data_IF_593633336578
#
_entry.id   IF_593633336578
#
_cell.length_a   1.000
_cell.length_b   1.000
_cell.length_c   1.000
_cell.angle_alpha   90.00
_cell.angle_beta   90.00
_cell.angle_gamma   90.00
#
_symmetry.space_group_name_H-M   'P 1'
#
loop_
_entity.id
_entity.type
_entity.pdbx_description
1 polymer ?
#
# COMPACT_ATOMS: atom_id res chain seq x y z
N UNK A 1 11.34 -26.03 -7.34
CA UNK A 1 11.52 -26.48 -8.29
C UNK A 1 10.31 -27.38 -8.93
N UNK A 2 9.67 -27.73 -8.21
CA UNK A 2 8.27 -28.92 -7.67
C UNK A 2 6.92 -27.99 -8.02
N UNK A 3 6.92 -27.26 -7.49
CA UNK A 3 6.12 -25.98 -7.85
C UNK A 3 5.88 -25.64 -8.80
N UNK A 4 6.85 -25.01 -9.48
CA UNK A 4 6.66 -25.04 -11.04
C UNK A 4 6.61 -26.21 -12.14
N UNK A 5 7.15 -27.27 -11.63
CA UNK A 5 6.68 -28.64 -12.70
C UNK A 5 4.76 -28.81 -12.09
N UNK A 6 4.93 -28.57 -11.10
CA UNK A 6 2.95 -29.00 -10.50
C UNK A 6 2.03 -27.88 -11.50
N UNK A 7 2.75 -26.33 -11.34
CA UNK A 7 1.96 -25.19 -11.96
C UNK A 7 2.41 -25.37 -13.92
N UNK A 8 3.22 -26.54 -14.47
CA UNK A 8 3.46 -26.85 -15.65
C UNK A 8 2.23 -27.88 -16.27
N UNK A 9 1.96 -28.85 -15.07
CA UNK A 9 1.08 -30.07 -15.17
C UNK A 9 -0.21 -29.93 -15.38
N UNK A 10 -0.47 -28.53 -14.68
CA UNK A 10 -1.93 -28.28 -14.40
C UNK A 10 -2.46 -27.45 -15.53
N UNK A 11 -1.74 -26.80 -15.80
CA UNK A 11 -2.08 -26.32 -17.43
C UNK A 11 -1.94 -26.18 -18.50
N UNK A 12 -1.49 -27.00 -18.89
CA UNK A 12 -0.76 -27.97 -20.39
C UNK A 12 -0.88 -26.88 -21.14
N UNK A 13 0.28 -27.25 -22.78
CA UNK A 13 0.54 -26.35 -23.56
C UNK A 13 -0.50 -25.52 -24.28
N UNK A 14 -1.50 -25.91 -24.55
CA UNK A 14 -2.19 -25.39 -25.44
C UNK A 14 -3.76 -25.48 -24.97
N UNK A 15 -4.51 -26.57 -23.62
CA UNK A 15 -5.53 -26.72 -23.48
C UNK A 15 -5.94 -26.34 -21.99
N UNK A 16 -5.06 -26.17 -21.34
CA UNK A 16 -5.49 -26.02 -19.63
C UNK A 16 -5.64 -23.98 -19.58
N UNK A 17 -5.23 -24.13 -18.34
CA UNK A 17 -5.47 -22.32 -17.55
C UNK A 17 -5.42 -20.99 -18.01
N UNK A 18 -6.34 -20.21 -18.33
CA UNK A 18 -5.27 -18.75 -18.53
C UNK A 18 -4.57 -18.23 -18.49
N UNK A 19 -4.17 -17.29 -19.33
CA UNK A 19 -2.66 -16.37 -18.97
C UNK A 19 -2.99 -15.76 -17.27
N UNK A 20 -4.19 -15.29 -17.04
CA UNK A 20 -4.64 -14.14 -15.92
C UNK A 20 -4.55 -15.00 -14.72
N UNK A 21 -5.52 -16.41 -14.90
CA UNK A 21 -5.03 -17.80 -13.54
C UNK A 21 -3.75 -17.85 -13.33
N UNK A 22 -2.81 -18.01 -14.31
CA UNK A 22 -1.39 -18.15 -14.47
C UNK A 22 -0.82 -17.35 -13.54
N UNK A 23 -1.02 -16.55 -14.02
CA UNK A 23 -0.45 -14.67 -13.82
C UNK A 23 -0.87 -14.72 -11.92
N UNK A 24 -2.11 -15.10 -11.59
CA UNK A 24 -2.99 -14.84 -10.02
C UNK A 24 -1.76 -16.13 -9.69
N UNK A 25 -1.84 -17.46 -10.24
CA UNK A 25 -0.74 -18.44 -9.10
C UNK A 25 0.71 -17.83 -8.89
N UNK A 26 1.11 -17.00 -10.10
CA UNK A 26 2.24 -16.47 -9.62
C UNK A 26 2.30 -15.63 -8.35
N UNK A 27 1.45 -14.83 -8.51
CA UNK A 27 1.89 -13.82 -7.33
C UNK A 27 1.07 -14.17 -6.13
N UNK A 28 0.21 -15.25 -5.88
CA UNK A 28 -0.10 -15.51 -4.76
C UNK A 28 0.42 -16.75 -3.93
N UNK A 29 1.00 -17.29 -5.26
CA UNK A 29 1.87 -18.80 -4.62
C UNK A 29 3.52 -18.87 -4.73
N UNK A 30 3.82 -18.63 -5.85
CA UNK A 30 5.38 -18.13 -6.04
C UNK A 30 5.88 -16.91 -5.40
N UNK A 31 5.38 -15.69 -5.86
CA UNK A 31 6.02 -14.33 -5.64
C UNK A 31 5.77 -14.34 -3.78
N UNK A 32 5.33 -15.35 -3.03
CA UNK A 32 5.02 -15.29 -2.14
C UNK A 32 5.90 -16.04 -0.89
N UNK A 33 5.72 -17.19 -1.69
CA UNK A 33 6.83 -18.23 -1.51
C UNK A 33 8.47 -17.72 -1.75
N UNK A 34 8.56 -16.93 -2.70
CA UNK A 34 10.26 -16.20 -3.03
C UNK A 34 10.53 -15.31 -2.36
N UNK A 35 9.32 -14.91 -1.82
CA UNK A 35 9.02 -13.19 -0.57
C UNK A 35 9.11 -13.89 0.96
N UNK A 36 9.12 -14.63 1.28
CA UNK A 36 9.24 -15.51 2.50
C UNK A 36 10.04 -15.01 2.85
N UNK A 37 10.59 -15.06 4.47
CA UNK A 37 11.36 -14.77 5.27
C UNK A 37 12.27 -13.53 4.51
N UNK A 38 11.96 -13.25 3.35
CA UNK A 38 12.96 -11.80 2.83
C UNK A 38 12.97 -10.92 3.64
N UNK A 39 12.74 -10.35 4.96
CA UNK A 39 13.28 -9.79 6.07
C UNK A 39 14.73 -10.10 6.68
N UNK A 40 14.81 -11.64 7.00
CA UNK A 40 16.28 -12.38 7.01
C UNK A 40 17.08 -12.44 6.25
N UNK A 41 17.23 -12.60 5.21
CA UNK A 41 17.71 -12.95 3.85
C UNK A 41 18.24 -11.19 3.00
N UNK A 42 17.15 -10.61 2.61
CA UNK A 42 17.07 -9.91 1.42
C UNK A 42 18.05 -8.77 1.59
N UNK A 43 18.24 -8.11 3.22
CA UNK A 43 18.80 -6.96 3.47
C UNK A 43 20.10 -6.46 2.58
N UNK A 44 21.21 -7.99 2.25
CA UNK A 44 22.22 -8.36 1.54
C UNK A 44 22.01 -8.86 0.92
N UNK A 45 21.21 -8.18 -0.46
CA UNK A 45 20.94 -8.85 -2.15
C UNK A 45 22.54 -8.66 -2.86
N UNK A 46 23.09 -9.56 -3.00
CA UNK A 46 24.01 -9.78 -3.64
C UNK A 46 23.70 -9.36 -5.08
N UNK A 47 24.05 -8.98 -6.01
CA UNK A 47 24.25 -9.20 -7.61
C UNK A 47 23.60 -10.21 -7.98
N UNK A 48 24.45 -11.54 -7.94
CA UNK A 48 24.59 -12.94 -7.81
C UNK A 48 23.15 -13.46 -7.70
N UNK A 49 22.83 -13.13 -5.94
CA UNK A 49 21.49 -13.56 -5.76
C UNK A 49 20.51 -13.22 -6.75
N UNK A 50 20.36 -11.68 -7.06
CA UNK A 50 19.45 -10.56 -8.00
C UNK A 50 19.23 -11.19 -9.65
N UNK A 51 20.47 -11.56 -9.87
CA UNK A 51 20.28 -12.15 -11.31
C UNK A 51 19.85 -14.07 -11.46
N UNK A 52 19.92 -14.87 -10.26
CA UNK A 52 19.00 -15.74 -10.06
C UNK A 52 17.49 -15.57 -9.91
N UNK A 53 17.28 -14.49 -8.90
CA UNK A 53 15.88 -14.78 -8.76
C UNK A 53 15.24 -13.80 -10.20
N UNK A 54 15.98 -13.41 -10.65
CA UNK A 54 15.34 -12.52 -12.23
C UNK A 54 15.85 -13.66 -13.30
N UNK A 55 16.57 -14.73 -12.85
CA UNK A 55 16.15 -15.92 -13.62
C UNK A 55 14.97 -17.07 -13.27
N UNK A 56 14.97 -17.09 -12.43
CA UNK A 56 13.17 -17.67 -11.66
C UNK A 56 12.53 -17.07 -12.10
N UNK A 57 12.16 -15.66 -12.12
CA UNK A 57 11.05 -15.01 -12.53
C UNK A 57 10.78 -15.51 -14.09
N UNK A 58 11.94 -15.12 -14.58
CA UNK A 58 12.01 -14.99 -16.08
C UNK A 58 11.19 -16.84 -16.54
N UNK A 59 11.50 -17.22 -15.98
CA UNK A 59 10.71 -18.93 -16.57
C UNK A 59 9.27 -18.96 -16.40
N UNK A 60 8.55 -18.08 -15.31
CA UNK A 60 7.28 -18.06 -14.85
C UNK A 60 6.76 -16.89 -16.03
N UNK A 61 7.68 -15.86 -16.32
CA UNK A 61 7.18 -14.96 -17.51
C UNK A 61 6.90 -15.68 -18.50
N UNK A 62 7.74 -16.62 -19.12
CA UNK A 62 7.85 -17.41 -20.18
C UNK A 62 6.52 -18.18 -20.48
N UNK A 63 6.14 -19.06 -18.89
CA UNK A 63 5.12 -20.09 -18.41
C UNK A 63 3.56 -19.53 -18.82
N UNK A 64 3.89 -17.95 -17.98
CA UNK A 64 2.19 -17.24 -18.29
C UNK A 64 1.98 -17.01 -19.72
N UNK A 65 3.49 -16.54 -20.32
CA UNK A 65 3.10 -16.00 -21.49
C UNK A 65 3.04 -16.45 -22.59
N UNK A 66 3.58 -18.31 -22.75
CA UNK A 66 3.75 -18.64 -23.70
C UNK A 66 4.73 -17.96 -24.97
N UNK A 67 5.58 -17.03 -24.52
CA UNK A 67 6.44 -16.34 -25.39
C UNK A 67 7.64 -17.33 -26.21
N UNK A 68 8.94 -17.11 -26.60
CA UNK A 68 9.70 -17.71 -26.88
C UNK A 68 10.87 -17.41 -25.81
N UNK A 69 11.72 -18.67 -25.88
CA UNK A 69 12.88 -18.06 -24.56
C UNK A 69 13.75 -16.96 -24.96
N UNK A 70 13.91 -16.72 -25.59
CA UNK A 70 14.49 -15.26 -26.04
C UNK A 70 14.36 -13.94 -25.42
N UNK A 71 13.28 -14.03 -25.54
CA UNK A 71 12.41 -12.39 -25.61
C UNK A 71 12.23 -11.77 -24.51
N UNK A 72 12.71 -10.49 -24.74
CA UNK A 72 13.39 -9.99 -23.33
C UNK A 72 12.69 -10.18 -21.64
N UNK A 73 13.12 -10.40 -20.85
CA UNK A 73 12.34 -10.09 -19.72
C UNK A 73 12.01 -9.28 -19.28
N UNK A 74 12.40 -7.86 -19.34
CA UNK A 74 11.71 -6.56 -19.23
C UNK A 74 10.70 -6.77 -20.01
N UNK A 75 10.35 -7.34 -21.69
CA UNK A 75 8.79 -6.96 -21.98
C UNK A 75 8.16 -7.74 -21.60
N UNK A 76 8.50 -8.78 -21.20
CA UNK A 76 7.28 -10.31 -20.12
C UNK A 76 6.40 -9.63 -18.67
N UNK A 77 7.83 -8.57 -18.07
CA UNK A 77 6.97 -7.74 -17.48
C UNK A 77 6.38 -6.62 -17.50
N UNK A 78 6.43 -6.03 -18.44
CA UNK A 78 5.38 -4.71 -18.89
C UNK A 78 3.85 -5.74 -19.45
N UNK A 79 4.58 -6.83 -20.11
CA UNK A 79 3.17 -7.05 -20.93
C UNK A 79 2.21 -8.06 -19.63
N UNK A 80 2.99 -8.63 -18.84
CA UNK A 80 2.45 -9.33 -17.64
C UNK A 80 1.91 -8.51 -16.46
N UNK A 81 2.01 -7.43 -16.71
CA UNK A 81 1.81 -6.17 -15.72
C UNK A 81 3.08 -7.16 -14.20
N UNK A 82 3.76 -7.58 -14.16
CA UNK A 82 4.44 -8.16 -13.43
C UNK A 82 5.93 -7.79 -12.79
N UNK A 83 5.88 -7.10 -11.85
CA UNK A 83 7.22 -6.19 -12.04
C UNK A 83 8.68 -6.85 -11.13
N UNK A 84 9.45 -6.39 -11.83
CA UNK A 84 10.50 -7.36 -11.09
C UNK A 84 10.57 -7.56 -9.83
N UNK A 85 11.01 -9.10 -9.58
CA UNK A 85 10.99 -9.50 -8.04
C UNK A 85 12.09 -9.01 -6.86
N UNK A 86 10.90 -7.87 -6.47
CA UNK A 86 11.55 -6.91 -5.72
C UNK A 86 11.34 -7.46 -3.63
N UNK A 87 12.57 -8.28 -3.39
CA UNK A 87 12.23 -8.60 -2.42
C UNK A 87 12.50 -7.53 -1.15
N UNK A 88 13.29 -6.82 -2.16
CA UNK A 88 13.31 -5.54 -0.91
C UNK A 88 12.37 -4.65 -0.69
N UNK A 89 11.24 -4.80 -1.04
CA UNK A 89 10.17 -4.06 -0.98
C UNK A 89 9.28 -4.15 0.70
N UNK A 90 9.42 -5.94 0.76
CA UNK A 90 8.91 -6.55 1.60
C UNK A 90 10.28 -6.36 3.09
N UNK A 91 11.96 -6.78 2.72
CA UNK A 91 12.62 -6.10 3.23
C UNK A 91 12.53 -5.04 3.90
N UNK A 92 11.85 -4.19 3.09
CA UNK A 92 12.02 -2.13 3.93
C UNK A 92 10.80 -2.37 4.08
N UNK A 93 9.62 -2.85 3.74
CA UNK A 93 8.71 -2.42 5.12
C UNK A 93 8.80 -3.23 6.37
N UNK A 94 9.29 -4.63 6.17
CA UNK A 94 9.67 -5.26 7.81
C UNK A 94 10.75 -4.83 8.25
N UNK A 95 11.77 -4.02 8.07
CA UNK A 95 12.66 -3.30 8.42
C UNK A 95 12.13 -1.65 9.22
N UNK A 96 11.19 -0.99 8.60
CA UNK A 96 10.80 0.06 9.28
C UNK A 96 9.36 -0.34 10.02
N UNK A 97 8.43 -1.28 9.59
CA UNK A 97 7.38 -1.87 10.40
C UNK A 97 7.36 -2.48 11.17
N UNK A 98 8.33 -3.60 11.59
CA UNK A 98 8.49 -4.25 12.12
C UNK A 98 9.56 -4.35 13.48
N UNK A 99 10.78 -4.32 12.83
CA UNK A 99 12.08 -3.65 13.13
C UNK A 99 12.50 -2.29 14.03
N UNK A 100 11.16 -1.70 13.77
CA UNK A 100 11.35 -0.25 13.95
C UNK A 100 12.83 0.61 13.13
N UNK A 101 13.46 0.47 12.59
CA UNK A 101 14.57 0.51 11.99
C UNK A 101 14.82 0.74 10.49
N UNK A 102 15.46 2.23 10.45
CA UNK A 102 15.32 3.29 9.09
C UNK A 102 15.85 1.92 7.96
N UNK A 103 15.33 2.14 7.08
CA UNK A 103 15.60 1.34 5.79
C UNK A 103 15.75 2.30 4.45
N UNK A 104 17.07 2.36 3.53
CA UNK A 104 17.04 3.00 2.34
C UNK A 104 16.32 1.80 1.43
N UNK A 105 15.23 2.47 0.53
CA UNK A 105 14.71 1.48 -0.62
C UNK A 105 15.35 2.79 -2.17
N UNK A 106 16.62 1.88 -2.46
CA UNK A 106 17.10 2.84 -3.65
C UNK A 106 17.19 4.16 -2.92
N UNK A 107 17.68 5.42 -3.42
CA UNK A 107 17.48 7.08 -3.28
C UNK A 107 16.27 7.31 -2.30
N UNK A 108 15.33 6.31 -1.65
CA UNK A 108 14.30 7.02 -0.51
C UNK A 108 14.92 6.00 0.72
N UNK A 109 14.97 6.78 1.51
CA UNK A 109 15.13 6.85 3.14
C UNK A 109 13.41 6.69 3.49
N UNK A 110 13.74 5.21 4.42
CA UNK A 110 12.33 5.03 5.25
C UNK A 110 12.79 5.49 6.89
N UNK A 111 12.23 6.66 7.26
CA UNK A 111 11.93 6.27 9.21
C UNK A 111 10.97 5.94 10.12
N UNK A 112 11.11 4.85 10.91
CA UNK A 112 10.05 4.00 11.68
C UNK A 112 9.00 5.23 12.51
N UNK A 113 10.18 6.99 12.52
CA UNK A 113 9.42 7.77 13.14
C UNK A 113 8.29 8.24 12.79
N UNK A 114 8.33 8.15 11.31
CA UNK A 114 7.16 9.23 10.54
C UNK A 114 5.72 7.63 10.48
N UNK A 115 5.76 6.70 11.02
CA UNK A 115 4.95 5.89 10.72
C UNK A 115 4.39 5.18 12.27
N UNK A 116 3.52 4.55 12.20
CA UNK A 116 2.62 4.18 13.14
C UNK A 116 3.01 2.78 13.53
N UNK A 117 3.46 2.60 15.27
CA UNK A 117 4.00 1.40 15.35
C UNK A 117 2.70 0.05 15.41
N UNK A 118 2.71 -1.43 14.57
CA UNK A 118 2.24 -1.68 15.32
C UNK A 118 2.17 -1.79 17.06
N UNK A 119 0.77 -1.87 17.03
CA UNK A 119 0.44 -2.52 18.43
C UNK A 119 0.58 -3.65 18.88
N UNK A 120 1.51 -4.07 19.41
CA UNK A 120 1.46 -5.77 20.08
C UNK A 120 -0.14 -5.10 21.44
N UNK A 121 -0.78 -6.30 20.83
CA UNK A 121 -2.31 -6.73 21.42
C UNK A 121 -2.16 -6.41 22.66
N UNK A 122 -3.78 -5.57 23.26
CA UNK A 122 -3.32 -5.43 24.87
C UNK A 122 -3.57 -6.75 25.46
N UNK A 123 -2.94 -6.91 26.43
CA UNK A 123 -1.89 -8.12 26.74
C UNK A 123 -2.58 -8.26 28.13
N UNK A 124 -3.49 -7.20 28.41
CA UNK A 124 -4.15 -7.14 29.59
C UNK A 124 -5.74 -8.16 29.65
N UNK A 125 -5.63 -9.30 29.76
CA UNK A 125 -6.66 -10.25 29.92
C UNK A 125 -8.11 -9.40 30.67
N UNK A 126 -9.12 -9.52 29.93
CA UNK A 126 -10.68 -9.04 29.74
C UNK A 126 -10.80 -8.46 31.36
N UNK A 127 -10.67 -9.83 31.92
CA UNK A 127 -11.18 -9.56 33.45
C UNK A 127 -9.83 -9.16 34.47
N UNK A 128 -9.14 -8.36 33.94
CA UNK A 128 -7.99 -7.45 34.49
C UNK A 128 -8.55 -6.06 34.41
N UNK A 129 -9.50 -5.62 33.44
CA UNK A 129 -10.16 -4.59 33.35
C UNK A 129 -10.89 -4.44 34.53
N UNK A 130 -10.36 -3.71 35.79
CA UNK A 130 -11.53 -3.17 36.99
C UNK A 130 -12.05 -2.34 36.27
N UNK A 131 -13.90 -2.24 36.69
CA UNK A 131 -14.44 -0.97 36.11
C UNK A 131 -14.88 -0.31 36.81
N UNK A 132 -13.42 0.53 37.88
CA UNK A 132 -13.73 1.49 38.93
C UNK A 132 -14.54 2.78 38.12
N UNK A 133 -14.18 3.24 37.01
CA UNK A 133 -14.30 4.24 35.86
C UNK A 133 -14.47 4.14 34.31
N UNK A 134 -15.73 3.07 34.64
CA UNK A 134 -16.37 2.77 33.23
C UNK A 134 -16.90 4.00 32.68
N UNK A 135 -16.63 4.34 30.95
CA UNK A 135 -17.58 5.29 30.56
C UNK A 135 -18.47 4.51 30.22
N UNK A 136 -19.99 4.65 30.83
CA UNK A 136 -21.05 4.58 29.80
C UNK A 136 -21.29 4.48 28.74
N UNK A 137 -22.02 3.57 27.82
CA UNK A 137 -22.36 3.82 26.40
C UNK A 137 -24.17 3.97 26.92
N UNK A 138 -24.25 5.01 26.73
CA UNK A 138 -26.47 5.06 27.22
C UNK A 138 -27.05 5.33 25.51
N UNK A 139 -27.35 4.48 25.09
CA UNK A 139 -27.96 5.09 23.98
C UNK A 139 -29.04 6.29 23.35
N UNK A 140 -29.73 6.34 24.69
CA UNK A 140 -30.60 7.55 24.37
C UNK A 140 -30.08 8.31 24.23
N UNK A 141 -30.02 8.89 22.79
CA UNK A 141 -30.21 10.47 22.11
C UNK A 141 -31.54 10.85 22.10
N UNK A 142 -31.75 11.57 23.58
CA UNK A 142 -32.06 12.99 23.94
C UNK A 142 -31.65 14.03 23.77
N UNK A 143 -31.31 14.91 23.42
CA UNK A 143 -30.65 15.97 22.17
C UNK A 143 -31.56 17.41 23.62
N UNK A 144 -30.88 17.31 25.10
CA UNK A 144 -31.46 18.07 26.00
C UNK A 144 -30.86 19.49 25.95
N UNK A 145 -29.91 20.09 25.08
CA UNK A 145 -29.71 21.24 25.11
C UNK A 145 -28.19 21.09 25.69
N UNK A 146 -27.87 19.85 26.35
CA UNK A 146 -27.01 20.03 27.65
C UNK A 146 -25.93 20.37 27.51
N UNK A 147 -24.97 19.97 28.28
CA UNK A 147 -23.32 20.32 27.34
C UNK A 147 -22.70 19.37 27.18
N UNK A 148 -22.45 19.21 25.77
CA UNK A 148 -21.93 17.46 25.19
C UNK A 148 -20.64 18.00 24.45
N UNK A 149 -19.62 16.92 24.24
CA UNK A 149 -19.03 17.03 23.20
C UNK A 149 -19.02 16.32 21.95
N UNK A 150 -18.73 17.00 20.67
CA UNK A 150 -19.13 15.98 19.67
C UNK A 150 -17.75 16.07 18.65
N UNK A 151 -17.61 15.00 18.05
CA UNK A 151 -16.23 15.21 17.45
C UNK A 151 -16.23 14.61 16.17
N UNK A 152 -15.21 14.84 15.34
CA UNK A 152 -15.26 14.79 14.02
C UNK A 152 -13.96 14.43 13.52
N UNK A 153 -14.09 13.69 12.34
CA UNK A 153 -12.66 13.37 11.43
C UNK A 153 -13.20 13.66 10.04
N UNK A 154 -11.99 14.62 8.97
CA UNK A 154 -12.81 14.75 7.86
C UNK A 154 -11.20 14.41 6.98
N UNK A 155 -11.80 13.51 5.68
CA UNK A 155 -10.57 13.81 4.64
C UNK A 155 -10.94 14.14 3.38
N UNK A 156 -10.39 15.04 2.90
CA UNK A 156 -10.47 15.56 1.20
C UNK A 156 -9.29 15.18 0.92
N UNK A 157 -9.40 15.71 -0.83
CA UNK A 157 -8.40 15.62 -1.26
C UNK A 157 -6.75 16.40 -0.98
N UNK A 158 -7.17 17.94 -0.69
CA UNK A 158 -6.15 18.97 0.00
C UNK A 158 -6.28 18.45 1.56
N UNK A 159 -5.99 17.71 2.13
CA UNK A 159 -5.69 16.82 3.33
C UNK A 159 -6.46 16.34 4.40
N UNK A 160 -6.37 16.22 5.35
CA UNK A 160 -6.91 15.51 6.59
C UNK A 160 -7.46 16.16 7.81
N UNK A 161 -8.42 16.63 8.49
CA UNK A 161 -8.64 17.17 9.90
C UNK A 161 -9.50 16.15 10.56
N UNK A 162 -9.42 17.07 12.09
CA UNK A 162 -9.64 16.49 12.96
C UNK A 162 -10.48 17.39 14.16
N UNK A 163 -11.67 17.71 14.45
CA UNK A 163 -11.79 18.23 15.30
C UNK A 163 -12.73 17.94 16.44
N UNK A 164 -13.09 18.67 17.45
CA UNK A 164 -14.28 18.12 18.46
C UNK A 164 -14.94 19.56 19.01
N UNK A 165 -15.67 19.73 18.81
CA UNK A 165 -16.60 20.87 19.63
C UNK A 165 -17.70 21.00 21.13
N UNK A 166 -17.50 21.33 22.08
CA UNK A 166 -18.31 21.45 23.22
C UNK A 166 -19.57 22.59 23.10
N UNK A 167 -20.90 21.87 22.80
CA UNK A 167 -21.68 22.77 22.63
C UNK A 167 -23.08 22.82 23.87
N UNK A 168 -23.32 23.84 23.91
CA UNK A 168 -24.42 23.97 25.49
C UNK A 168 -25.55 24.70 24.65
N UNK A 169 -26.87 24.49 24.68
CA UNK A 169 -27.66 25.62 24.51
C UNK A 169 -27.83 25.58 22.87
N UNK A 170 -27.17 24.36 22.22
CA UNK A 170 -26.88 24.81 20.76
C UNK A 170 -25.95 25.81 20.25
N UNK A 171 -25.11 26.66 21.38
CA UNK A 171 -23.80 26.80 20.56
C UNK A 171 -22.63 26.74 21.39
N UNK A 172 -21.65 27.12 20.46
CA UNK A 172 -20.25 26.67 20.34
C UNK A 172 -19.97 27.28 21.77
N UNK A 173 -19.36 26.39 22.74
CA UNK A 173 -18.38 27.36 23.66
C UNK A 173 -16.78 26.94 23.99
N UNK A 174 -16.45 25.84 23.01
CA UNK A 174 -15.29 25.44 22.76
C UNK A 174 -14.90 24.53 21.84
N UNK A 175 -13.92 24.83 20.87
CA UNK A 175 -13.40 23.79 19.63
C UNK A 175 -11.93 23.69 19.79
N UNK A 176 -11.63 22.96 19.54
CA UNK A 176 -10.35 22.07 18.67
C UNK A 176 -10.55 22.13 17.27
N UNK A 177 -9.32 22.00 16.68
CA UNK A 177 -8.84 22.17 15.28
C UNK A 177 -7.35 21.63 14.89
N UNK A 178 -7.43 19.93 14.88
CA UNK A 178 -5.93 19.81 14.46
C UNK A 178 -5.72 19.86 13.13
N UNK A 179 -4.67 20.19 12.44
CA UNK A 179 -4.33 19.72 10.93
C UNK A 179 -3.45 18.99 11.20
N UNK A 180 -4.18 17.34 10.04
CA UNK A 180 -3.02 16.43 9.92
C UNK A 180 -2.26 16.34 8.63
N UNK A 181 -1.44 15.46 8.44
CA UNK A 181 -1.00 15.43 7.11
C UNK A 181 -1.75 14.85 6.17
N UNK A 182 -1.33 15.09 4.73
CA UNK A 182 -2.71 14.28 3.73
C UNK A 182 -2.21 13.04 3.71
N UNK A 183 -1.31 12.48 4.33
CA UNK A 183 -1.40 10.53 3.94
C UNK A 183 -2.14 10.19 5.37
N UNK A 184 -2.48 11.15 6.41
CA UNK A 184 -3.06 10.13 7.12
C UNK A 184 -4.75 10.01 7.00
N UNK A 185 -5.27 9.07 7.40
CA UNK A 185 -6.50 8.51 7.50
C UNK A 185 -7.61 9.03 7.79
N UNK A 186 -9.15 8.96 7.70
CA UNK A 186 -10.53 9.64 8.18
C UNK A 186 -10.40 9.12 9.65
N UNK A 187 -10.10 7.55 9.86
CA UNK A 187 -10.13 6.98 10.93
C UNK A 187 -9.14 7.60 11.87
N UNK A 188 -7.99 8.03 11.70
CA UNK A 188 -6.79 8.33 12.44
C UNK A 188 -7.59 9.83 12.99
N UNK A 189 -8.05 10.81 12.27
CA UNK A 189 -8.64 12.02 12.25
C UNK A 189 -10.01 11.45 13.41
N UNK A 190 -10.64 10.49 13.06
CA UNK A 190 -11.86 10.66 14.30
C UNK A 190 -11.24 10.08 15.34
N UNK A 191 -10.21 9.24 15.74
CA UNK A 191 -9.52 8.97 16.62
C UNK A 191 -9.10 9.49 17.35
N UNK A 192 -8.28 10.58 17.10
CA UNK A 192 -7.79 11.86 17.63
C UNK A 192 -8.83 12.64 17.86
N UNK A 193 -9.91 13.10 17.03
CA UNK A 193 -11.03 13.90 17.99
C UNK A 193 -11.72 13.25 19.01
N UNK A 194 -11.93 11.88 19.58
CA UNK A 194 -12.15 11.18 20.00
C UNK A 194 -10.89 11.64 21.14
N UNK A 195 -9.82 11.26 21.22
CA UNK A 195 -8.95 11.53 22.10
C UNK A 195 -8.59 12.54 22.81
N UNK A 196 -8.55 14.10 21.99
CA UNK A 196 -8.58 15.51 22.23
C UNK A 196 -10.12 15.84 23.00
N UNK A 197 -11.24 15.26 22.67
CA UNK A 197 -12.52 15.05 23.65
C UNK A 197 -12.44 15.00 24.91
N UNK A 198 -11.57 13.35 25.25
CA UNK A 198 -11.52 12.94 25.93
C UNK A 198 -10.71 13.67 27.12
N UNK A 199 -9.60 14.30 26.42
CA UNK A 199 -8.38 15.33 27.11
C UNK A 199 -9.65 16.32 28.04
N UNK A 200 -9.67 17.23 27.17
CA UNK A 200 -11.09 18.38 27.26
C UNK A 200 -11.63 17.98 28.65
N UNK A 201 -13.04 16.60 28.32
CA UNK A 201 -13.79 16.46 28.76
C UNK A 201 -12.77 15.67 30.51
N UNK A 202 -12.02 15.38 30.82
CA UNK A 202 -11.45 15.33 31.71
C UNK A 202 -10.86 16.27 32.77
N UNK A 203 -10.05 17.39 31.95
CA UNK A 203 -10.40 18.79 32.29
C UNK A 203 -11.65 19.65 33.16
N UNK A 204 -12.20 19.03 32.29
CA UNK A 204 -14.00 19.82 33.09
C UNK A 204 -14.77 19.14 34.94
N UNK A 205 -13.84 17.89 35.25
CA UNK A 205 -13.85 17.21 36.09
C UNK A 205 -15.65 17.42 36.69
N UNK A 206 -16.83 16.72 35.06
CA UNK A 206 -18.08 16.43 35.25
C UNK A 206 -18.60 15.59 34.66
N UNK A 207 -19.16 15.01 35.05
CA UNK A 207 -19.73 13.78 34.04
C UNK A 207 -20.49 14.80 32.80
N UNK A 208 -19.54 14.60 31.06
CA UNK A 208 -19.69 15.02 30.25
C UNK A 208 -20.34 13.97 29.11
N UNK A 209 -21.41 14.02 28.21
CA UNK A 209 -21.20 12.89 26.80
C UNK A 209 -20.47 13.58 25.81
N UNK A 210 -19.92 12.64 25.25
CA UNK A 210 -18.89 12.63 24.02
C UNK A 210 -19.85 12.15 23.04
N UNK A 211 -20.15 12.11 22.48
CA UNK A 211 -20.79 12.15 20.47
C UNK A 211 -20.09 12.01 19.14
N UNK A 212 -19.84 11.25 19.03
CA UNK A 212 -19.44 10.68 17.73
C UNK A 212 -20.24 10.68 16.39
N UNK A 213 -19.87 11.51 15.65
CA UNK A 213 -20.19 11.28 13.84
C UNK A 213 -21.88 11.64 13.64
N UNK A 214 -22.51 12.35 14.50
CA UNK A 214 -23.70 13.09 14.79
C UNK A 214 -23.67 14.60 15.06
N UNK A 215 -22.98 15.38 14.50
CA UNK A 215 -23.07 16.97 14.68
C UNK A 215 -22.16 17.33 13.60
N UNK A 216 -23.11 18.38 12.62
CA UNK A 216 -23.15 19.23 11.64
C UNK A 216 -21.61 20.07 11.76
N UNK A 217 -21.79 20.66 13.45
CA UNK A 217 -20.20 21.64 13.73
C UNK A 217 -19.59 20.95 13.77
N UNK A 218 -19.63 19.44 14.09
CA UNK A 218 -17.87 18.94 14.38
C UNK A 218 -17.37 18.86 12.95
N UNK A 219 -17.99 18.59 11.58
CA UNK A 219 -17.94 17.80 10.70
C UNK A 219 -17.44 19.53 10.07
N UNK A 220 -18.06 20.74 10.34
CA UNK A 220 -17.64 21.45 9.68
C UNK A 220 -16.44 22.37 10.20
N UNK A 221 -15.88 21.99 11.55
CA UNK A 221 -14.52 22.11 11.86
C UNK A 221 -13.23 21.06 11.69
N UNK A 222 -13.56 20.16 11.39
CA UNK A 222 -12.86 18.38 10.85
C UNK A 222 -12.42 19.65 9.71
N UNK A 223 -13.53 19.64 8.84
CA UNK A 223 -13.52 20.61 7.22
C UNK A 223 -12.43 21.72 7.34
N UNK A 224 -12.99 22.34 8.36
CA UNK A 224 -11.95 23.73 8.56
C UNK A 224 -10.48 23.56 8.70
N UNK A 225 -10.62 22.69 9.64
CA UNK A 225 -9.19 21.98 9.94
C UNK A 225 -7.85 22.09 9.16
N UNK A 226 -8.59 21.40 8.41
CA UNK A 226 -7.64 21.28 6.80
C UNK A 226 -6.96 22.77 6.48
N UNK A 227 -7.51 23.77 6.28
CA UNK A 227 -7.28 24.86 5.61
C UNK A 227 -6.77 25.58 6.77
N UNK A 228 -6.96 25.91 8.41
CA UNK A 228 -6.93 26.61 9.53
C UNK A 228 -6.70 26.26 10.43
N UNK A 229 -7.07 24.97 10.80
CA UNK A 229 -6.33 24.31 12.04
C UNK A 229 -4.48 24.10 12.46
N UNK A 230 -4.25 24.10 13.50
CA UNK A 230 -3.28 24.12 13.51
C UNK A 230 -2.80 22.57 13.15
N UNK A 231 -1.32 22.69 12.69
CA UNK A 231 -0.68 21.06 12.57
C UNK A 231 -0.75 20.17 13.80
N UNK A 232 -0.79 19.49 13.42
CA UNK A 232 -1.06 18.25 14.87
C UNK A 232 -0.05 16.96 14.22
N UNK A 233 0.94 16.97 14.66
CA UNK A 233 1.81 15.58 13.97
C UNK A 233 1.51 14.40 14.07
N UNK A 234 1.09 13.37 13.36
CA UNK A 234 0.38 12.13 13.92
C UNK A 234 1.43 11.17 13.01
N UNK A 235 1.71 10.26 13.16
CA UNK A 235 2.57 9.21 12.60
C UNK A 235 1.41 8.91 11.15
N UNK A 236 2.05 8.96 9.76
CA UNK A 236 1.54 7.89 9.06
C UNK A 236 1.11 6.77 9.12
N UNK A 237 0.26 5.99 8.47
CA UNK A 237 -0.46 5.10 8.75
C UNK A 237 0.49 3.72 7.79
N UNK A 238 0.61 2.81 8.62
CA UNK A 238 1.08 1.51 8.01
C UNK A 238 0.57 1.04 6.75
N UNK A 239 -0.22 1.36 6.30
CA UNK A 239 -1.01 1.38 4.66
C UNK A 239 -0.32 2.56 3.99
N UNK A 240 0.23 3.43 4.33
CA UNK A 240 0.27 4.56 3.62
C UNK A 240 1.85 4.08 3.12
N UNK A 241 2.79 3.64 4.39
CA UNK A 241 4.29 3.08 4.26
C UNK A 241 4.38 1.61 2.92
N UNK A 242 3.19 1.31 2.97
CA UNK A 242 3.21 0.05 1.84
C UNK A 242 2.73 0.90 0.57
N UNK A 243 2.31 1.97 0.23
CA UNK A 243 1.73 2.47 -0.57
C UNK A 243 2.78 3.37 -1.09
N UNK A 244 3.84 4.24 -0.34
CA UNK A 244 5.28 4.83 -0.50
C UNK A 244 6.42 3.93 -1.08
N UNK A 245 6.52 2.52 -0.61
CA UNK A 245 7.53 1.87 -1.06
C UNK A 245 7.07 1.29 -2.54
N UNK A 246 5.73 0.62 -2.84
CA UNK A 246 5.24 0.64 -4.02
C UNK A 246 5.12 1.20 -4.96
N UNK A 247 4.90 2.79 -4.73
CA UNK A 247 4.94 3.83 -5.56
C UNK A 247 6.45 4.28 -6.01
N UNK A 248 7.49 4.27 -5.18
CA UNK A 248 9.00 4.11 -5.71
C UNK A 248 9.38 2.74 -6.61
N UNK A 249 8.96 1.76 -5.55
CA UNK A 249 8.99 0.75 -6.58
C UNK A 249 8.47 0.88 -8.43
N UNK A 250 7.48 1.12 -8.41
CA UNK A 250 6.47 1.48 -9.81
C UNK A 250 7.86 2.22 -10.34
N UNK A 251 8.34 3.51 -9.79
CA UNK A 251 9.23 4.70 -10.25
C UNK A 251 10.38 3.84 -10.98
N UNK A 252 10.89 2.98 -9.89
CA UNK A 252 11.82 2.58 -10.48
C UNK A 252 12.13 1.42 -11.60
N UNK A 253 10.94 1.01 -11.83
CA UNK A 253 10.88 0.08 -12.82
C UNK A 253 9.99 0.87 -13.72
N UNK A 254 9.82 1.66 -13.68
CA UNK A 254 9.47 2.94 -15.32
C UNK A 254 10.74 3.58 -15.35
N UNK A 255 11.82 3.58 -14.57
CA UNK A 255 13.03 4.45 -15.27
C UNK A 255 13.90 3.44 -15.49
N UNK A 256 14.16 1.67 -15.26
CA UNK A 256 14.72 0.73 -16.21
C UNK A 256 13.74 0.56 -17.48
N UNK A 257 12.36 0.92 -17.59
CA UNK A 257 12.21 0.70 -18.34
C UNK A 257 12.15 1.29 -20.03
N UNK A 258 12.88 2.73 -19.21
CA UNK A 258 12.55 3.89 -20.05
C UNK A 258 14.31 3.95 -20.37
N UNK A 259 15.26 3.75 -19.76
CA UNK A 259 16.77 3.83 -20.18
C UNK A 259 17.18 2.07 -20.50
N UNK A 260 16.36 0.92 -20.46
CA UNK A 260 16.92 -0.23 -20.68
C UNK A 260 16.91 -0.34 -22.39
N UNK A 261 18.11 -1.08 -22.43
CA UNK A 261 18.59 -1.14 -23.88
C UNK A 261 17.34 -2.51 -24.60
N UNK A 262 16.90 -3.19 -24.12
CA UNK A 262 16.07 -4.59 -24.25
C UNK A 262 14.85 -4.43 -24.18
N UNK A 263 14.27 -4.79 -25.34
CA UNK A 263 12.53 -4.89 -25.39
C UNK A 263 11.76 -3.81 -25.96
N UNK A 264 12.88 -2.72 -26.99
CA UNK A 264 12.68 -1.12 -27.40
C UNK A 264 11.39 -1.20 -28.50
N UNK A 265 11.02 -2.30 -29.30
CA UNK A 265 9.76 -2.86 -30.06
C UNK A 265 8.78 -2.88 -29.31
N UNK A 266 8.47 -2.98 -27.71
CA UNK A 266 7.96 -3.12 -26.80
C UNK A 266 7.25 -2.18 -26.14
N UNK A 267 8.53 -1.17 -25.82
CA UNK A 267 8.77 0.12 -25.23
C UNK A 267 7.50 1.56 -25.64
N UNK A 268 8.07 1.08 -27.22
CA UNK A 268 7.44 1.40 -28.75
C UNK A 268 5.96 2.06 -28.95
N UNK A 269 5.25 0.58 -28.02
CA UNK A 269 3.94 0.56 -27.71
C UNK A 269 3.51 0.44 -26.42
N UNK A 270 4.36 0.08 -25.40
CA UNK A 270 3.82 0.25 -23.88
C UNK A 270 4.81 1.40 -23.23
N UNK A 271 5.02 2.53 -23.59
CA UNK A 271 5.66 3.17 -23.05
C UNK A 271 5.87 3.18 -21.11
N UNK A 272 4.41 2.93 -21.14
CA UNK A 272 4.13 3.09 -19.52
C UNK A 272 3.90 1.94 -18.95
N UNK A 273 4.98 1.56 -17.79
CA UNK A 273 4.86 0.23 -16.91
C UNK A 273 3.53 0.38 -16.15
N UNK A 274 2.53 -0.81 -15.66
CA UNK A 274 1.93 -0.85 -14.75
C UNK A 274 1.41 -2.36 -14.20
N UNK A 275 0.99 -2.58 -13.34
CA UNK A 275 0.58 -3.73 -12.55
C UNK A 275 -0.61 -4.02 -13.28
N UNK A 276 -1.51 -3.99 -14.21
CA UNK A 276 -2.89 -4.51 -15.34
C UNK A 276 -1.57 -4.84 -16.25
N UNK A 277 -2.04 -6.52 -17.19
CA UNK A 277 -1.27 -7.09 -17.79
C UNK A 277 -1.82 -6.22 -18.80
N UNK A 278 -1.45 -6.35 -19.88
CA UNK A 278 -1.90 -5.62 -21.20
C UNK A 278 -2.58 -6.53 -22.08
N UNK A 279 -2.48 -7.36 -22.01
CA UNK A 279 -4.13 -8.38 -22.28
C UNK A 279 -3.64 -9.13 -23.51
N UNK A 280 -2.37 -8.88 -24.15
CA UNK A 280 -2.07 -9.97 -25.56
C UNK A 280 -2.02 -10.98 -25.74
N UNK A 281 -2.58 -11.63 -26.68
CA UNK A 281 -2.73 -13.33 -26.85
C UNK A 281 -0.97 -13.39 -27.30
N UNK A 282 -1.11 -14.57 -27.19
CA UNK A 282 0.60 -15.17 -28.08
C UNK A 282 1.10 -14.77 -29.10
N UNK A 283 0.41 -14.85 -30.35
CA UNK A 283 0.89 -14.08 -31.45
C UNK A 283 0.89 -12.66 -31.40
N UNK A 284 0.36 -12.11 -30.48
CA UNK A 284 0.54 -10.11 -30.65
C UNK A 284 1.24 -9.71 -30.42
N UNK A 285 2.20 -10.70 -28.99
CA UNK A 285 2.80 -10.43 -28.00
C UNK A 285 4.56 -11.16 -28.56
N UNK A 286 4.37 -12.06 -29.50
CA UNK A 286 5.49 -12.52 -30.95
C UNK A 286 5.67 -11.48 -32.15
N UNK A 287 4.37 -10.85 -32.10
CA UNK A 287 4.89 -9.56 -33.47
C UNK A 287 5.45 -8.57 -32.92
N UNK A 288 4.91 -7.80 -31.29
CA UNK A 288 5.52 -6.93 -30.67
C UNK A 288 6.94 -7.12 -30.45
N UNK A 289 7.27 -7.83 -30.26
CA UNK A 289 8.56 -8.38 -29.05
C UNK A 289 9.53 -8.81 -30.47
N UNK A 290 8.93 -8.76 -31.95
CA UNK A 290 10.17 -9.23 -32.55
C UNK A 290 10.48 -10.53 -32.72
N UNK A 291 9.87 -11.12 -32.02
CA UNK A 291 9.85 -12.94 -32.18
C UNK A 291 9.34 -13.90 -32.66
N UNK A 292 9.29 -14.54 -34.00
CA UNK A 292 8.32 -15.35 -34.33
C UNK A 292 8.53 -16.00 -35.90
N UNK A 293 8.10 -16.31 -36.63
CA UNK A 293 8.17 -16.59 -38.50
C UNK A 293 8.24 -15.88 -39.17
N UNK A 294 8.80 -14.69 -38.19
CA UNK A 294 8.71 -13.57 -39.02
C UNK A 294 10.06 -12.99 -39.68
N UNK A 295 10.98 -12.84 -41.17
CA UNK A 295 11.89 -12.64 -41.68
C UNK A 295 12.57 -11.56 -40.67
N UNK A 296 12.30 -10.58 -39.69
CA UNK A 296 13.47 -10.11 -39.32
C UNK A 296 14.67 -9.99 -38.50
N UNK A 297 14.97 -10.92 -38.80
CA UNK A 297 16.53 -11.40 -38.50
C UNK A 297 17.12 -11.94 -39.16
N UNK A 298 16.95 -11.53 -40.10
CA UNK A 298 17.83 -11.81 -41.67
C UNK A 298 18.51 -10.62 -42.65
N UNK A 299 18.43 -9.35 -41.76
CA UNK A 299 18.98 -8.60 -42.11
C UNK A 299 20.51 -7.92 -41.24
N UNK A 300 21.37 -8.47 -40.69
CA UNK A 300 22.39 -8.06 -39.73
C UNK A 300 23.36 -9.01 -40.35
N UNK A 301 23.49 -9.95 -41.38
CA UNK A 301 24.69 -10.19 -41.61
C UNK A 301 24.68 -9.61 -43.18
N UNK A 302 24.93 -8.69 -43.67
CA UNK A 302 25.78 -8.30 -44.71
C UNK A 302 26.17 -6.62 -44.49
N UNK A 303 26.80 -6.46 -44.00
CA UNK A 303 27.30 -5.06 -44.37
C UNK A 303 29.08 -5.20 -43.74
#
# INVERSE_FOLDING_TARGET
MDQYQHLCRIAGKTSGINKNIRRLLYKIVIERTLCHGAAAWGHNMTSRLQKKLNSIQHLFLLYITGAYITTPTAALQVVTGLQPLQIQQEVTYDRVAQARSSSNFFTVMFSPTDYESKSSGIHIHPHNFLPHNQNSFVENHRDSGAKAIYTDGCKTDEGTGSAYCILENYGIIASWQGKLDHSNSVFQAEILAIKMAIEAASSLHRSIKIWTDSNECADQLAKEAITKGDPFFLPKPLSYLKYEIRSAALSIWQDNWDNGETGRSTHDIVPRVSNKPVGWNREELMFVTGHGPFPSYLQSSNT
#
